data_IF_283005234601
#
_entry.id   IF_283005234601
#
_cell.length_a   1.000
_cell.length_b   1.000
_cell.length_c   1.000
_cell.angle_alpha   90.00
_cell.angle_beta   90.00
_cell.angle_gamma   90.00
#
_symmetry.space_group_name_H-M   'P 1'
#
loop_
_entity.id
_entity.type
_entity.pdbx_description
1 polymer ?
#
# COMPACT_ATOMS: atom_id res chain seq x y z
N UNK A 1 -14.83 10.23 20.45
CA UNK A 1 -13.89 9.58 19.86
C UNK A 1 -13.10 10.18 18.93
N UNK A 2 -12.43 9.65 17.92
CA UNK A 2 -11.48 10.57 16.93
C UNK A 2 -12.92 10.70 16.16
N UNK A 3 -11.93 12.17 15.38
CA UNK A 3 -12.56 13.01 14.29
C UNK A 3 -12.29 13.45 13.18
N UNK A 4 -10.93 13.30 13.22
CA UNK A 4 -9.80 13.79 12.24
C UNK A 4 -8.46 12.86 12.44
N UNK A 5 -7.69 12.91 11.88
CA UNK A 5 -6.47 12.40 11.66
C UNK A 5 -5.48 12.88 10.40
N UNK A 6 -4.60 13.94 10.76
CA UNK A 6 -3.79 14.54 10.23
C UNK A 6 -2.89 13.72 9.11
N UNK A 7 -2.38 12.87 9.40
CA UNK A 7 -1.09 11.73 9.48
C UNK A 7 -1.87 9.94 9.65
N UNK A 8 -2.07 9.82 8.39
CA UNK A 8 -2.60 8.48 8.10
C UNK A 8 -1.70 7.45 7.36
N UNK A 9 -0.74 6.35 8.10
CA UNK A 9 0.29 5.84 7.48
C UNK A 9 -0.56 4.37 7.37
N UNK A 10 -1.32 4.02 5.90
CA UNK A 10 -1.82 3.20 5.37
C UNK A 10 -2.43 3.26 4.13
N UNK A 11 -1.74 2.46 3.20
CA UNK A 11 -2.00 1.91 2.04
C UNK A 11 -3.50 1.64 1.44
N UNK A 12 -4.18 1.19 2.20
CA UNK A 12 -5.55 0.05 2.28
C UNK A 12 -6.53 1.07 1.78
N UNK A 13 -7.33 1.12 0.63
CA UNK A 13 -8.19 1.82 0.80
C UNK A 13 -9.80 0.82 1.78
N UNK A 14 -9.50 0.18 1.70
CA UNK A 14 -10.63 -0.36 2.46
C UNK A 14 -10.85 0.13 3.57
N UNK A 15 -9.55 0.30 4.34
CA UNK A 15 -9.32 0.86 5.92
C UNK A 15 -9.86 2.48 5.89
N UNK A 16 -9.45 3.14 4.68
CA UNK A 16 -9.64 4.40 4.34
C UNK A 16 -11.13 4.49 4.03
N UNK A 17 -11.84 3.76 3.61
CA UNK A 17 -13.42 4.04 3.39
C UNK A 17 -14.09 4.07 4.59
N UNK A 18 -13.94 3.03 5.39
CA UNK A 18 -14.14 2.49 6.36
C UNK A 18 -13.81 3.88 7.60
N UNK A 19 -13.30 4.85 7.77
CA UNK A 19 -12.64 5.65 8.47
C UNK A 19 -13.81 6.49 7.94
N UNK A 20 -13.78 7.03 6.68
CA UNK A 20 -14.75 7.96 5.92
C UNK A 20 -16.30 7.89 6.24
N UNK A 21 -17.07 6.71 5.89
CA UNK A 21 -17.46 5.81 6.29
C UNK A 21 -18.24 6.75 7.58
N UNK A 22 -17.29 6.15 8.50
CA UNK A 22 -17.51 7.00 10.15
C UNK A 22 -17.77 8.39 10.70
N UNK A 23 -17.15 8.94 9.41
CA UNK A 23 -17.01 10.64 9.41
C UNK A 23 -15.97 11.31 10.29
N UNK A 24 -14.82 10.15 9.99
CA UNK A 24 -13.48 10.55 10.36
C UNK A 24 -12.82 10.72 9.24
N UNK A 25 -12.05 12.27 9.12
CA UNK A 25 -11.58 13.31 8.36
C UNK A 25 -10.07 12.25 8.84
N UNK A 26 -9.33 12.03 6.80
CA UNK A 26 -8.00 11.69 7.12
C UNK A 26 -7.92 13.12 5.96
N UNK A 27 -6.66 13.86 6.50
CA UNK A 27 -6.15 15.02 5.53
C UNK A 27 -4.69 14.55 4.52
N UNK A 28 -3.62 13.58 5.26
CA UNK A 28 -2.87 13.37 4.57
C UNK A 28 -3.04 11.87 4.34
N UNK A 29 -2.78 10.40 3.60
CA UNK A 29 -2.15 9.02 3.58
C UNK A 29 -0.77 9.23 3.07
N UNK A 30 -0.37 8.66 3.98
CA UNK A 30 1.62 8.57 4.26
C UNK A 30 1.42 7.05 3.74
N UNK A 31 2.35 7.17 1.98
CA UNK A 31 2.67 6.16 1.91
C UNK A 31 3.96 5.16 3.06
N UNK A 32 3.85 3.67 3.40
CA UNK A 32 5.25 2.87 3.85
C UNK A 32 6.25 3.35 2.85
N UNK A 33 7.61 4.14 3.81
CA UNK A 33 8.26 4.31 3.18
C UNK A 33 9.42 3.13 2.50
N UNK A 34 9.68 2.80 0.55
CA UNK A 34 10.33 1.70 0.38
C UNK A 34 11.34 1.30 1.04
N UNK A 35 12.33 1.81 2.07
CA UNK A 35 12.91 1.49 2.75
C UNK A 35 12.56 0.55 3.71
N UNK A 36 11.19 1.02 4.16
CA UNK A 36 10.79 0.54 5.35
C UNK A 36 9.79 -0.84 5.18
N UNK A 37 9.92 -1.68 3.55
CA UNK A 37 8.98 -2.21 3.08
C UNK A 37 10.00 -3.72 3.10
N UNK A 38 9.68 -4.82 3.76
CA UNK A 38 10.99 -5.94 3.64
C UNK A 38 11.01 -6.54 2.47
N UNK A 39 12.05 -7.37 2.02
CA UNK A 39 12.13 -7.15 0.22
C UNK A 39 11.36 -8.60 -0.35
N UNK A 40 11.23 -9.57 1.08
CA UNK A 40 10.02 -10.52 1.21
C UNK A 40 8.53 -9.94 1.19
N UNK A 41 8.76 -8.67 1.38
CA UNK A 41 6.94 -8.18 1.57
C UNK A 41 6.72 -6.99 -0.14
N UNK A 42 8.29 -7.32 -0.46
CA UNK A 42 7.79 -6.33 -2.23
C UNK A 42 7.00 -6.67 -2.93
N UNK A 43 7.17 -8.12 -3.13
CA UNK A 43 6.24 -8.51 -4.15
C UNK A 43 4.67 -8.52 -3.34
N UNK A 44 4.40 -8.55 -2.28
CA UNK A 44 3.02 -8.71 -1.72
C UNK A 44 2.68 -7.21 -1.71
N UNK A 45 3.17 -6.18 -1.86
CA UNK A 45 3.31 -5.09 -1.74
C UNK A 45 2.84 -3.94 -3.23
N UNK A 46 3.58 -4.86 -4.08
CA UNK A 46 3.54 -4.49 -5.93
C UNK A 46 2.21 -4.69 -6.30
N UNK A 47 1.84 -6.18 -5.87
CA UNK A 47 0.56 -6.87 -6.53
C UNK A 47 -0.79 -5.88 -5.39
N UNK A 48 -0.33 -5.45 -4.15
CA UNK A 48 -1.36 -4.49 -3.87
C UNK A 48 -1.83 -3.28 -4.39
N UNK A 49 -0.42 -2.68 -4.73
CA UNK A 49 -0.63 -0.61 -5.41
C UNK A 49 -1.10 -1.54 -7.03
N UNK A 50 -1.16 -2.79 -7.50
CA UNK A 50 -1.38 -2.72 -8.82
C UNK A 50 -3.16 -3.32 -8.82
N UNK A 51 -3.52 -3.65 -7.33
CA UNK A 51 -4.89 -4.54 -7.18
C UNK A 51 -5.76 -2.83 -6.84
N UNK A 52 -4.76 -1.49 -6.89
CA UNK A 52 -5.15 -0.27 -6.71
C UNK A 52 -5.31 0.45 -5.18
N UNK A 53 -4.29 0.05 -4.26
CA UNK A 53 -3.75 0.60 -3.01
C UNK A 53 -3.18 1.95 -3.91
N UNK A 54 -3.56 2.55 -2.85
CA UNK A 54 -2.74 4.32 -2.60
C UNK A 54 -1.81 4.26 -2.55
N UNK A 55 -0.45 4.79 -3.74
CA UNK A 55 0.72 4.73 -4.14
C UNK A 55 0.47 6.55 -4.26
N UNK A 56 1.51 6.83 -3.81
CA UNK A 56 1.83 8.30 -4.44
C UNK A 56 3.25 8.15 -6.14
N UNK A 57 3.83 6.99 -6.16
CA UNK A 57 4.22 6.49 -7.19
C UNK A 57 3.52 5.97 -8.07
N UNK A 58 3.55 6.00 -9.38
CA UNK A 58 2.57 5.47 -10.49
C UNK A 58 2.50 3.49 -10.37
N UNK A 59 1.38 2.87 -10.62
CA UNK A 59 1.19 1.70 -10.61
C UNK A 59 2.09 0.96 -11.14
N UNK A 60 2.84 0.22 -10.30
CA UNK A 60 3.92 -0.52 -11.46
C UNK A 60 3.33 -1.00 -12.30
N UNK A 61 3.69 -1.00 -13.81
CA UNK A 61 3.58 -1.67 -14.94
C UNK A 61 2.72 -3.31 -14.91
N UNK A 62 1.47 -3.78 -14.71
CA UNK A 62 1.61 -4.90 -15.33
C UNK A 62 2.61 -5.95 -15.60
N UNK A 63 3.50 -5.14 -16.77
CA UNK A 63 4.65 -6.13 -17.49
C UNK A 63 5.66 -6.59 -16.06
N UNK A 64 5.94 -5.72 -15.03
CA UNK A 64 6.87 -5.46 -14.28
C UNK A 64 6.35 -6.70 -12.98
N UNK A 65 4.96 -6.74 -13.02
CA UNK A 65 4.61 -8.07 -12.11
C UNK A 65 4.53 -9.18 -12.60
N UNK A 66 4.41 -9.66 -13.59
CA UNK A 66 5.34 -11.19 -14.46
C UNK A 66 6.35 -11.37 -14.42
N UNK A 67 7.31 -10.73 -13.99
CA UNK A 67 8.59 -11.13 -13.39
C UNK A 67 8.67 -11.58 -11.75
N UNK A 68 8.99 -13.17 -12.42
CA UNK A 68 8.99 -13.85 -11.07
C UNK A 68 9.83 -13.50 -10.02
N UNK A 69 9.53 -11.97 -8.57
CA UNK A 69 10.51 -11.48 -7.61
C UNK A 69 10.29 -12.98 -6.86
N UNK A 70 10.73 -14.19 -7.24
CA UNK A 70 10.66 -15.53 -6.08
C UNK A 70 11.78 -15.12 -5.71
N UNK A 71 11.47 -16.22 -4.36
CA UNK A 71 12.93 -16.36 -3.69
C UNK A 71 13.14 -17.66 -4.84
N UNK A 72 14.95 -17.73 -5.16
CA UNK A 72 15.18 -19.07 -5.89
C UNK A 72 15.19 -20.29 -4.63
N UNK A 73 14.18 -20.96 -5.31
CA UNK A 73 14.07 -22.68 -4.19
C UNK A 73 15.53 -23.05 -4.51
N UNK A 74 16.54 -23.11 -4.17
CA UNK A 74 17.98 -23.54 -3.23
C UNK A 74 17.12 -25.06 -2.86
N UNK A 75 16.90 -26.06 -3.24
CA UNK A 75 16.80 -27.09 -2.52
C UNK A 75 18.60 -27.27 -1.96
#
# INVERSE_FOLDING_TARGET
>A
GIRRIDRWASMSNMKHGALTAQGIEVVERVPIPDELIPADARVEMDAKVAAGYFSIDAAVPAVELTVAKGRGLAE
#
